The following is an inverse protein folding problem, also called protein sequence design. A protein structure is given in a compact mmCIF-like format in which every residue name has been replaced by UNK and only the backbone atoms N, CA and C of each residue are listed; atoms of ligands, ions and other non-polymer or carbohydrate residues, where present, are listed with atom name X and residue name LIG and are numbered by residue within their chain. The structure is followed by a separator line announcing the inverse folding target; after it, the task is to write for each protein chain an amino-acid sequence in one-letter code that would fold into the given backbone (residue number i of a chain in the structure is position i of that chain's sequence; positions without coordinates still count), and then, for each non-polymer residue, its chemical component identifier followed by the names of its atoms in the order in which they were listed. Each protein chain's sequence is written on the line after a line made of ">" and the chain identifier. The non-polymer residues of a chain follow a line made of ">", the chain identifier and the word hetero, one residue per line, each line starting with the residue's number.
data_IF_799624136518
#
_entry.id   IF_799624136518
#
_cell.length_a   1.000
_cell.length_b   1.000
_cell.length_c   1.000
_cell.angle_alpha   90.00
_cell.angle_beta   90.00
_cell.angle_gamma   90.00
#
_symmetry.space_group_name_H-M   'P 1'
#
loop_
_entity.id
_entity.type
_entity.pdbx_description
1 polymer ?
#
# COMPACT_ATOMS: atom_id res chain seq x y z
N UNK A 1 -1.55 14.48 19.78
CA UNK A 1 -1.40 14.73 18.17
C UNK A 1 -1.48 16.02 17.91
N UNK A 2 -0.20 16.21 16.84
CA UNK A 2 -0.08 17.24 16.61
C UNK A 2 -0.73 17.42 14.96
N UNK A 3 -1.09 19.43 15.24
CA UNK A 3 -1.47 19.78 13.79
C UNK A 3 -1.20 19.62 13.05
N UNK A 4 -1.25 19.39 11.54
CA UNK A 4 -0.06 19.53 10.56
C UNK A 4 0.01 20.72 9.67
N UNK A 5 -1.39 21.64 10.01
CA UNK A 5 -1.11 23.43 9.64
C UNK A 5 -0.32 23.98 10.85
N UNK A 6 -0.99 23.75 12.34
CA UNK A 6 -0.03 24.39 13.44
C UNK A 6 1.70 24.21 13.67
N UNK A 7 1.90 22.59 13.33
CA UNK A 7 3.11 21.90 14.07
C UNK A 7 3.67 21.19 13.01
N UNK A 8 3.81 21.49 11.55
CA UNK A 8 4.09 20.64 10.19
C UNK A 8 5.19 20.01 10.94
N UNK A 9 6.27 20.11 10.97
CA UNK A 9 7.48 19.13 11.16
C UNK A 9 7.18 18.18 12.41
N UNK A 10 6.76 18.50 13.58
CA UNK A 10 6.09 17.44 14.16
C UNK A 10 5.27 16.62 13.97
N UNK A 11 4.37 16.89 12.93
CA UNK A 11 3.00 16.30 12.05
C UNK A 11 4.15 15.17 10.94
N UNK A 12 4.93 16.03 10.71
CA UNK A 12 5.90 14.73 9.61
C UNK A 12 6.63 13.95 10.27
N UNK A 13 7.01 14.26 11.33
CA UNK A 13 7.79 13.12 12.35
C UNK A 13 6.98 11.83 12.60
N UNK A 14 5.63 11.54 12.25
CA UNK A 14 4.54 10.74 12.74
C UNK A 14 4.29 10.08 11.65
N UNK A 15 4.69 10.86 9.88
CA UNK A 15 4.26 10.05 9.20
C UNK A 15 5.16 9.43 8.49
N UNK A 16 5.22 7.94 8.16
CA UNK A 16 5.74 7.33 6.96
C UNK A 16 5.33 7.59 5.53
N UNK A 17 5.83 8.08 4.31
CA UNK A 17 5.18 8.39 3.09
C UNK A 17 5.68 7.07 2.33
N UNK A 18 4.97 6.54 1.37
CA UNK A 18 5.75 5.99 -0.29
C UNK A 18 4.79 6.35 -1.22
N UNK A 19 5.58 7.43 -1.99
CA UNK A 19 4.72 7.81 -3.08
C UNK A 19 5.06 6.62 -3.96
N UNK A 20 3.96 6.60 -5.47
CA UNK A 20 4.03 5.79 -6.38
C UNK A 20 5.33 5.61 -7.19
N UNK A 21 6.03 6.38 -7.17
CA UNK A 21 7.24 6.61 -7.41
C UNK A 21 8.31 7.37 -6.74
N UNK A 22 8.99 5.92 -6.04
CA UNK A 22 10.38 6.46 -4.57
C UNK A 22 10.91 6.96 -4.78
N UNK A 23 11.44 8.75 -4.16
CA UNK A 23 12.35 9.50 -4.28
C UNK A 23 13.38 9.12 -4.26
N UNK A 24 14.16 7.70 -4.68
CA UNK A 24 15.76 7.43 -3.96
C UNK A 24 16.78 7.61 -4.96
N UNK A 25 17.58 8.13 -4.41
CA UNK A 25 18.90 8.36 -4.91
C UNK A 25 19.68 6.73 -5.03
N UNK A 26 19.64 6.88 -6.52
CA UNK A 26 19.55 5.68 -7.75
C UNK A 26 21.49 5.69 -7.79
N UNK A 27 22.37 6.18 -7.24
CA UNK A 27 23.67 5.99 -7.26
C UNK A 27 24.24 5.68 -6.28
N UNK A 28 23.57 5.74 -5.53
CA UNK A 28 23.56 5.31 -3.65
C UNK A 28 23.38 3.37 -4.37
N UNK A 29 24.22 2.95 -2.81
CA UNK A 29 23.66 1.25 -2.73
C UNK A 29 22.21 1.12 -1.61
N UNK A 30 21.44 0.81 -1.25
CA UNK A 30 20.54 0.45 -0.46
C UNK A 30 20.64 1.00 0.80
N UNK A 31 21.67 -0.26 1.29
CA UNK A 31 22.47 0.63 2.62
C UNK A 31 22.72 1.83 3.22
N UNK A 32 23.59 1.97 2.29
CA UNK A 32 23.51 3.91 1.86
C UNK A 32 22.76 4.63 2.11
N UNK A 33 21.80 4.44 1.41
CA UNK A 33 20.18 5.22 1.43
C UNK A 33 19.67 5.22 2.27
N UNK A 34 19.78 3.82 3.09
CA UNK A 34 18.36 3.98 4.45
C UNK A 34 19.47 4.51 5.59
N UNK A 35 21.02 4.83 5.28
CA UNK A 35 21.78 5.43 6.64
C UNK A 35 21.48 6.40 6.16
N UNK A 36 21.44 7.18 4.93
CA UNK A 36 21.14 8.90 5.01
C UNK A 36 19.52 9.04 4.95
N UNK A 37 18.69 8.58 4.63
CA UNK A 37 17.35 8.61 5.19
C UNK A 37 17.30 8.57 6.84
N UNK A 38 18.13 7.63 7.97
CA UNK A 38 18.03 7.33 9.18
C UNK A 38 18.47 8.87 10.11
N UNK A 39 19.15 9.55 8.89
CA UNK A 39 20.38 10.61 9.42
C UNK A 39 19.16 11.78 9.39
N UNK A 40 18.39 11.72 7.97
CA UNK A 40 17.27 12.79 7.92
C UNK A 40 15.88 13.10 8.90
N UNK A 41 15.91 11.78 9.34
CA UNK A 41 14.77 11.44 10.41
C UNK A 41 15.19 11.61 11.56
N UNK A 42 16.38 11.92 11.66
CA UNK A 42 17.23 11.82 13.46
C UNK A 42 17.19 10.93 14.18
N UNK A 43 17.30 9.92 13.42
CA UNK A 43 17.03 8.96 14.47
C UNK A 43 18.67 8.71 15.62
N UNK A 44 18.83 8.40 16.92
CA UNK A 44 19.83 8.70 17.07
C UNK A 44 21.13 7.45 16.86
N UNK A 45 21.95 7.73 16.57
CA UNK A 45 23.16 6.81 16.24
C UNK A 45 23.49 5.62 16.47
N UNK A 46 23.17 5.74 18.37
CA UNK A 46 23.40 4.34 18.42
C UNK A 46 21.92 3.08 17.93
N UNK A 47 20.91 3.70 17.66
CA UNK A 47 19.75 2.88 16.81
C UNK A 47 19.60 2.80 15.68
N UNK A 48 20.79 3.18 14.80
CA UNK A 48 20.50 3.40 13.41
C UNK A 48 20.62 2.10 13.22
N UNK A 49 21.65 1.39 13.27
CA UNK A 49 21.97 0.19 13.04
C UNK A 49 21.27 -1.02 12.70
N UNK A 50 20.94 -0.84 14.32
CA UNK A 50 19.62 -2.06 14.06
C UNK A 50 18.30 -1.65 13.75
N UNK A 51 17.95 -0.28 13.71
CA UNK A 51 16.40 -0.60 12.85
C UNK A 51 16.83 -0.33 11.45
N UNK A 52 17.72 -0.10 10.37
CA UNK A 52 18.03 -0.32 9.62
C UNK A 52 17.83 -2.09 8.78
N UNK A 53 18.71 -2.52 10.00
CA UNK A 53 18.55 -3.95 9.69
C UNK A 53 17.17 -4.85 9.80
N UNK A 54 16.51 -4.42 11.19
CA UNK A 54 15.05 -4.83 10.97
C UNK A 54 14.41 -4.25 10.12
N UNK A 55 14.40 -3.15 9.47
CA UNK A 55 13.52 -2.80 8.36
C UNK A 55 13.82 -3.32 6.82
N UNK A 56 15.22 -3.60 6.94
CA UNK A 56 15.60 -4.32 5.43
C UNK A 56 15.56 -5.75 5.69
N UNK A 57 15.13 -6.86 6.60
CA UNK A 57 14.44 -7.96 6.98
C UNK A 57 12.85 -8.20 7.26
N UNK A 58 12.20 -6.87 7.53
CA UNK A 58 10.95 -6.47 7.04
C UNK A 58 9.94 -6.82 5.64
N UNK A 59 11.32 -5.93 5.15
CA UNK A 59 11.00 -5.50 3.64
C UNK A 59 11.08 -6.72 2.64
N UNK A 60 11.87 -7.67 2.71
CA UNK A 60 13.19 -8.82 2.57
C UNK A 60 14.02 -7.69 1.27
N UNK A 61 14.80 -7.13 1.64
CA UNK A 61 15.76 -6.65 0.39
C UNK A 61 17.32 -6.71 2.10
N UNK A 62 17.20 -7.57 2.33
CA UNK A 62 18.89 -7.93 2.79
C UNK A 62 20.01 -7.97 1.85
N UNK A 63 19.26 -8.80 1.23
CA UNK A 63 20.48 -9.61 0.09
C UNK A 63 21.10 -8.99 -0.75
N UNK A 64 20.03 -7.55 -1.18
CA UNK A 64 20.65 -6.16 -1.91
C UNK A 64 21.21 -4.89 -1.47
N UNK A 65 21.20 -5.39 0.33
CA UNK A 65 22.32 -4.08 0.85
C UNK A 65 23.31 -3.22 0.17
N UNK A 66 24.05 -4.18 -0.88
CA UNK A 66 25.63 -3.69 -1.43
C UNK A 66 24.85 -3.01 -2.92
N UNK A 67 23.98 -3.89 -3.02
CA UNK A 67 23.58 -3.36 -4.59
C UNK A 67 23.01 -1.62 -4.85
N UNK A 68 23.69 -1.32 -5.99
CA UNK A 68 23.36 0.26 -6.09
C UNK A 68 21.59 0.21 -6.69
N UNK A 69 20.68 1.08 -6.35
CA UNK A 69 19.33 1.21 -6.16
C UNK A 69 19.09 1.26 -7.53
N UNK A 70 19.59 1.71 -8.66
CA UNK A 70 19.54 1.78 -9.99
C UNK A 70 19.63 0.18 -10.87
N UNK A 71 20.29 -0.42 -10.35
CA UNK A 71 20.34 -1.65 -10.76
C UNK A 71 19.37 -3.19 -9.93
N UNK A 72 18.26 -2.20 -9.66
CA UNK A 72 17.31 -2.99 -8.93
C UNK A 72 16.08 -3.11 -9.81
N UNK A 73 15.26 -4.19 -9.48
CA UNK A 73 14.18 -4.15 -10.30
C UNK A 73 13.15 -2.81 -10.19
N UNK A 74 12.22 -2.78 -10.63
CA UNK A 74 10.86 -2.11 -9.80
C UNK A 74 10.46 -2.56 -8.56
N UNK A 75 10.15 -3.70 -8.21
CA UNK A 75 9.52 -4.06 -6.72
C UNK A 75 10.41 -4.14 -5.88
N UNK A 76 11.65 -4.50 -6.30
CA UNK A 76 12.73 -3.87 -5.37
C UNK A 76 13.18 -2.67 -5.23
N UNK A 77 12.73 -2.11 -5.56
CA UNK A 77 13.16 -0.08 -5.36
C UNK A 77 11.49 0.04 -4.51
N UNK A 78 10.42 -0.12 -4.99
CA UNK A 78 9.05 -0.38 -4.35
C UNK A 78 9.45 -0.85 -2.56
N UNK A 79 10.24 -1.59 -2.34
CA UNK A 79 10.49 -2.16 -0.91
C UNK A 79 11.66 -1.36 -0.65
N UNK A 80 12.44 -0.56 -1.53
CA UNK A 80 13.28 0.14 -0.73
C UNK A 80 12.73 1.71 -0.43
N UNK A 81 12.01 1.91 -1.14
CA UNK A 81 11.19 3.08 -0.83
C UNK A 81 10.01 2.29 0.55
N UNK A 82 9.30 1.50 0.42
CA UNK A 82 8.85 1.06 1.65
C UNK A 82 9.50 1.38 3.22
N UNK A 83 10.81 0.25 2.99
CA UNK A 83 11.96 0.55 4.21
C UNK A 83 12.08 2.17 4.50
N UNK A 84 12.10 3.35 3.38
CA UNK A 84 12.08 4.35 4.30
C UNK A 84 11.15 5.02 4.67
N UNK A 85 9.76 4.18 4.19
CA UNK A 85 8.29 4.89 4.58
C UNK A 85 8.60 4.35 6.12
N UNK A 86 8.76 3.19 6.71
CA UNK A 86 8.54 2.50 7.39
C UNK A 86 10.03 2.99 8.89
N UNK A 87 11.60 2.95 8.24
CA UNK A 87 12.45 3.57 8.94
C UNK A 87 12.07 4.65 9.66
N UNK A 88 12.06 4.56 11.44
CA UNK A 88 11.44 5.06 12.58
C UNK A 88 10.43 4.77 13.12
N UNK A 89 9.86 3.77 12.71
CA UNK A 89 8.56 3.40 13.49
C UNK A 89 7.48 4.42 13.40
N UNK A 90 7.27 5.09 12.50
CA UNK A 90 5.90 6.48 12.47
C UNK A 90 4.58 5.62 12.82
N UNK A 91 4.40 6.36 13.76
CA UNK A 91 2.62 5.87 13.84
C UNK A 91 1.49 5.96 12.77
N UNK A 92 1.91 6.34 11.85
CA UNK A 92 1.17 6.88 10.51
C UNK A 92 1.95 6.33 9.43
N UNK A 93 1.26 4.91 8.45
CA UNK A 93 2.14 5.09 7.45
C UNK A 93 1.24 5.33 5.84
N UNK A 94 1.64 6.12 4.74
CA UNK A 94 0.73 6.15 4.20
C UNK A 94 1.57 6.28 2.54
N UNK A 95 0.72 4.90 1.87
CA UNK A 95 1.22 4.87 1.01
C UNK A 95 0.42 4.42 -0.49
N UNK A 96 1.08 5.00 -1.26
CA UNK A 96 0.56 5.55 -2.61
C UNK A 96 0.82 4.60 -3.88
N UNK A 97 -0.17 4.31 -3.99
CA UNK A 97 0.09 3.26 -5.26
C UNK A 97 0.94 1.50 -5.04
N UNK A 98 1.09 1.31 -3.90
CA UNK A 98 2.28 0.66 -3.61
C UNK A 98 2.37 -0.58 -4.69
N UNK A 99 1.56 -1.01 -5.16
CA UNK A 99 1.31 -2.47 -5.67
C UNK A 99 1.63 -2.15 -7.60
N UNK A 100 1.43 -0.56 -8.05
CA UNK A 100 1.39 -0.21 -9.34
C UNK A 100 2.55 -1.02 -10.07
N UNK A 101 2.67 -1.70 -11.23
CA UNK A 101 3.38 -2.27 -12.29
C UNK A 101 4.58 -3.06 -11.41
N UNK A 102 3.98 -4.21 -10.13
CA UNK A 102 4.77 -5.20 -10.01
C UNK A 102 3.68 -6.55 -10.87
N UNK A 103 4.86 -7.33 -10.58
CA UNK A 103 4.50 -8.66 -10.99
C UNK A 103 3.05 -9.58 -10.14
N UNK A 104 2.05 -10.29 -10.45
CA UNK A 104 1.39 -11.13 -9.47
C UNK A 104 1.92 -11.80 -8.09
N UNK A 105 2.93 -12.18 -8.28
CA UNK A 105 3.65 -12.70 -6.81
C UNK A 105 4.36 -11.61 -5.58
N UNK A 106 4.77 -10.95 -6.75
CA UNK A 106 5.48 -9.42 -6.28
C UNK A 106 4.05 -8.71 -5.18
N UNK A 107 2.67 -8.41 -5.93
CA UNK A 107 1.72 -8.17 -5.48
C UNK A 107 1.56 -8.61 -4.18
N UNK A 108 1.33 -9.69 -3.94
CA UNK A 108 1.16 -10.71 -2.75
C UNK A 108 1.73 -10.40 -1.67
N UNK A 109 3.37 -10.77 -1.99
CA UNK A 109 4.33 -10.23 -0.98
C UNK A 109 4.16 -8.98 -0.42
N UNK A 110 3.83 -7.59 -1.27
CA UNK A 110 3.59 -6.73 -0.73
C UNK A 110 2.30 -6.44 0.17
N UNK A 111 0.99 -7.35 -0.11
CA UNK A 111 -0.33 -7.00 0.52
C UNK A 111 0.19 -8.08 1.82
N UNK A 112 0.71 -8.67 1.83
CA UNK A 112 1.38 -9.61 3.67
C UNK A 112 1.87 -8.69 3.99
N UNK A 113 2.61 -7.80 3.71
CA UNK A 113 3.66 -7.27 4.57
C UNK A 113 2.71 -5.83 4.89
N UNK A 114 2.24 -5.18 4.08
CA UNK A 114 1.13 -3.93 4.57
C UNK A 114 0.36 -4.78 5.67
N UNK A 115 -0.21 -5.84 5.88
CA UNK A 115 -1.16 -6.24 6.43
C UNK A 115 -0.41 -6.76 8.03
N UNK A 116 0.75 -7.08 7.90
CA UNK A 116 1.65 -6.92 8.95
C UNK A 116 2.10 -5.25 9.54
N UNK A 117 2.26 -4.95 8.72
CA UNK A 117 2.58 -3.55 9.37
C UNK A 117 0.96 -2.90 10.12
N UNK A 118 0.01 -2.94 9.47
CA UNK A 118 -1.76 -3.09 9.86
C UNK A 118 -1.54 -3.08 11.70
N UNK A 119 -0.49 -4.24 12.02
CA UNK A 119 -0.63 -5.12 13.50
C UNK A 119 0.03 -3.62 14.32
N UNK A 120 0.86 -2.71 14.00
CA UNK A 120 1.50 -1.71 14.71
C UNK A 120 1.28 -0.35 14.42
N UNK A 121 1.15 -0.15 13.29
CA UNK A 121 1.12 1.04 12.18
C UNK A 121 -0.46 1.45 11.83
N UNK A 122 -1.22 2.65 11.76
CA UNK A 122 -2.45 3.29 11.05
C UNK A 122 -1.58 3.24 9.63
N UNK A 123 -2.15 2.06 8.55
CA UNK A 123 -1.37 2.50 7.32
C UNK A 123 -2.95 3.16 6.70
N UNK A 124 -2.35 3.53 5.61
CA UNK A 124 -3.07 4.65 4.57
C UNK A 124 -3.11 4.02 3.27
N UNK A 125 -4.02 3.62 2.85
CA UNK A 125 -2.93 3.09 1.32
C UNK A 125 -4.00 3.42 0.17
N UNK A 126 -3.48 4.39 -0.57
CA UNK A 126 -4.40 4.51 -1.83
C UNK A 126 -4.50 3.51 -2.93
N UNK A 127 -5.30 2.82 -3.75
CA UNK A 127 -5.36 2.21 -4.64
C UNK A 127 -6.45 2.35 -5.92
N UNK A 128 -6.60 2.24 -7.47
CA UNK A 128 -7.40 2.23 -7.82
C UNK A 128 -7.87 0.35 -8.49
N UNK A 129 -7.28 -0.37 -7.91
CA UNK A 129 -7.96 -1.26 -7.77
C UNK A 129 -8.84 -1.98 -6.65
N UNK A 130 -9.75 -2.26 -6.71
CA UNK A 130 -10.71 -2.59 -5.47
C UNK A 130 -10.84 -3.72 -4.92
N UNK A 131 -9.69 -4.50 -5.86
CA UNK A 131 -9.84 -6.30 -5.59
C UNK A 131 -8.48 -6.30 -4.64
N UNK A 132 -7.47 -5.39 -4.36
CA UNK A 132 -6.47 -5.18 -3.68
C UNK A 132 -6.20 -4.36 -2.22
N UNK A 133 -7.46 -3.72 -2.50
CA UNK A 133 -8.27 -2.80 -1.25
C UNK A 133 -8.67 -3.95 -0.20
N UNK A 134 -9.96 -3.95 -0.99
CA UNK A 134 -10.87 -5.16 0.02
C UNK A 134 -9.89 -6.29 0.56
N UNK A 135 -8.79 -7.04 -0.07
CA UNK A 135 -8.06 -7.85 0.11
C UNK A 135 -6.79 -7.62 1.58
N UNK A 136 -7.27 -6.37 1.95
CA UNK A 136 -5.55 -5.32 3.05
C UNK A 136 -6.46 -4.83 3.69
N UNK A 137 -7.67 -3.43 3.75
CA UNK A 137 -8.50 -2.39 4.24
C UNK A 137 -9.29 -3.30 5.16
N UNK A 138 -9.31 -2.86 6.28
CA UNK A 138 -10.42 -3.07 7.23
C UNK A 138 -11.47 -2.10 6.90
N UNK A 139 -11.03 -0.48 6.07
CA UNK A 139 -12.15 0.03 5.99
C UNK A 139 -11.91 0.62 5.31
N UNK A 140 -12.96 1.64 3.94
CA UNK A 140 -12.34 1.82 2.81
C UNK A 140 -13.48 2.82 2.45
N UNK A 141 -12.69 4.51 1.61
CA UNK A 141 -13.26 5.43 1.61
C UNK A 141 -13.68 5.44 0.03
N UNK A 142 -14.52 5.79 -0.81
CA UNK A 142 -14.61 5.78 -1.96
C UNK A 142 -14.53 7.45 -2.51
N UNK A 143 -13.43 7.78 -3.04
CA UNK A 143 -13.51 9.43 -3.25
C UNK A 143 -13.66 9.44 -5.11
N UNK A 144 -14.83 10.16 -5.14
CA UNK A 144 -14.99 10.83 -6.60
C UNK A 144 -15.17 12.07 -7.06
N UNK A 145 -14.79 12.49 -8.24
CA UNK A 145 -14.61 14.46 -8.12
C UNK A 145 -14.69 15.00 -7.32
N UNK A 146 -13.13 14.27 -6.20
CA UNK A 146 -13.06 15.03 -5.23
C UNK A 146 -14.27 15.19 -3.75
N UNK A 147 -15.14 14.63 -4.02
CA UNK A 147 -16.02 14.06 -2.58
C UNK A 147 -15.91 12.49 -2.36
N UNK A 148 -16.09 12.23 -1.04
CA UNK A 148 -16.56 11.35 -0.75
C UNK A 148 -17.86 10.29 -0.95
N UNK A 149 -17.73 9.67 -1.77
CA UNK A 149 -19.29 8.93 -2.21
C UNK A 149 -19.69 8.03 -1.66
N UNK A 150 -18.96 7.26 -0.93
CA UNK A 150 -18.99 6.01 0.05
C UNK A 150 -17.71 6.02 1.45
N UNK A 151 -18.19 5.30 2.23
CA UNK A 151 -17.49 4.83 3.65
C UNK A 151 -17.89 3.91 3.86
N UNK A 152 -17.27 2.60 4.54
CA UNK A 152 -17.95 1.64 5.12
C UNK A 152 -16.68 -0.32 4.89
N UNK A 153 -16.89 -0.61 5.24
CA UNK A 153 -15.86 -2.21 5.50
C UNK A 153 -16.25 -2.58 3.87
N UNK A 154 -15.06 -3.21 3.57
CA UNK A 154 -15.47 -4.40 1.82
C UNK A 154 -16.42 -4.86 1.99
N UNK A 155 -16.68 -5.43 2.81
CA UNK A 155 -17.83 -6.26 2.96
C UNK A 155 -19.46 -5.82 2.61
N UNK A 156 -19.70 -4.62 3.24
CA UNK A 156 -20.68 -3.52 3.33
C UNK A 156 -20.84 -3.44 1.97
N UNK A 157 -19.08 -2.83 1.15
CA UNK A 157 -19.68 -1.90 -0.25
C UNK A 157 -20.06 -3.04 -1.16
N UNK A 158 -19.26 -4.56 -0.72
CA UNK A 158 -19.45 -5.25 -1.67
C UNK A 158 -21.10 -5.71 -1.87
N UNK A 159 -21.65 -5.91 -1.17
CA UNK A 159 -22.92 -5.73 -0.87
C UNK A 159 -24.00 -4.82 -1.32
N UNK A 160 -23.74 -3.50 -1.44
CA UNK A 160 -24.49 -2.36 -2.39
C UNK A 160 -23.75 -2.63 -3.43
N UNK A 161 -22.90 -2.85 -4.03
CA UNK A 161 -22.51 -2.79 -5.44
C UNK A 161 -23.25 -4.56 -5.88
N UNK A 162 -23.36 -5.28 -5.29
CA UNK A 162 -24.31 -6.83 -5.72
C UNK A 162 -25.89 -6.22 -5.54
N UNK A 163 -26.37 -5.47 -4.71
CA UNK A 163 -27.74 -4.81 -4.50
C UNK A 163 -28.37 -4.10 -5.98
N UNK A 164 -28.00 -4.35 -6.65
CA UNK A 164 -28.00 -3.71 -8.26
C UNK A 164 -28.77 -4.98 -9.31
N UNK A 165 -30.03 -5.15 -8.55
CA UNK A 165 -31.06 -5.81 -9.57
C UNK A 165 -30.28 -6.88 -10.28
N UNK A 166 -29.58 -7.73 -9.61
CA UNK A 166 -29.72 -9.15 -10.56
C UNK A 166 -30.96 -10.38 -10.07
N UNK A 167 -31.91 -10.28 -11.14
CA UNK A 167 -32.92 -11.61 -10.90
C UNK A 167 -32.37 -12.76 -11.21
N UNK A 168 -32.27 -13.66 -10.81
CA UNK A 168 -31.66 -14.94 -10.88
C UNK A 168 -33.52 -15.90 -11.23
N UNK A 169 -33.64 -16.13 -12.33
CA UNK A 169 -34.87 -17.03 -12.70
C UNK A 169 -34.15 -18.10 -13.28
N UNK A 170 -35.07 -19.14 -12.17
CA UNK A 170 -35.00 -20.64 -12.68
C UNK A 170 -35.95 -20.71 -13.91
N UNK A 171 -35.38 -20.97 -15.31
CA UNK A 171 -36.23 -20.90 -16.18
C UNK A 171 -36.40 -22.95 -16.35
N UNK A 172 -37.66 -23.69 -17.01
CA UNK A 172 -37.43 -25.06 -17.93
C UNK A 172 -37.76 -24.78 -19.31
N UNK A 173 -37.19 -25.45 -19.44
CA UNK A 173 -37.71 -25.09 -21.22
C UNK A 173 -36.02 -25.08 -22.17
N UNK A 174 -36.11 -25.92 -23.51
CA UNK A 174 -35.33 -25.55 -24.39
C UNK A 174 -34.58 -24.49 -24.95
N UNK A 175 -33.08 -24.39 -24.89
CA UNK A 175 -32.74 -22.89 -25.44
C UNK A 175 -33.16 -22.27 -26.52
N UNK A 176 -33.73 -23.02 -27.92
CA UNK A 176 -34.72 -22.13 -28.41
C UNK A 176 -35.72 -21.34 -28.28
N UNK A 177 -36.44 -21.76 -26.98
CA UNK A 177 -37.45 -21.22 -26.28
C UNK A 177 -37.27 -20.45 -25.56
N UNK A 178 -36.25 -20.32 -24.97
CA UNK A 178 -35.98 -19.58 -23.49
C UNK A 178 -35.05 -17.94 -24.21
N UNK A 179 -34.17 -18.12 -25.21
CA UNK A 179 -33.43 -16.83 -26.47
C UNK A 179 -34.15 -16.05 -26.51
N UNK A 180 -35.37 -16.47 -27.67
CA UNK A 180 -36.26 -15.05 -27.52
C UNK A 180 -37.31 -14.90 -26.58
N UNK A 181 -37.58 -15.20 -25.70
CA UNK A 181 -38.05 -14.69 -24.62
C UNK A 181 -37.60 -13.52 -23.84
N UNK A 182 -35.84 -13.94 -23.65
CA UNK A 182 -35.31 -13.44 -22.65
C UNK A 182 -34.48 -11.72 -24.00
N UNK A 183 -35.00 -12.12 -24.89
CA UNK A 183 -34.27 -11.01 -25.65
C UNK A 183 -35.83 -9.72 -26.13
N UNK A 184 -36.99 -10.12 -25.55
CA UNK A 184 -38.13 -9.34 -26.29
C UNK A 184 -38.75 -8.41 -24.64
#
# INVERSE_FOLDING_TARGET
>A
GHKILEEPEEAKKCIGYLPELPPVYTDMTVLEYLKFVAELKKIPKDQRKKQILEVMNLVKITDMQNRLIKNLSKGYRQRVGLAQAVLGYPPIIILDEPTVGLDPKQIIEIRDLIKSLGKKHTVILSSHILSEVSAVCDYVMIIAKGQLVASDTPENLSKLMLGSNTVTCTVHGTRKQLVPALNA
#
